data_IF_019468636085
#
_entry.id   IF_019468636085
#
_cell.length_a   1.000
_cell.length_b   1.000
_cell.length_c   1.000
_cell.angle_alpha   90.00
_cell.angle_beta   90.00
_cell.angle_gamma   90.00
#
_symmetry.space_group_name_H-M   'P 1'
#
loop_
_entity.id
_entity.type
_entity.pdbx_description
1 polymer ?
#
# COMPACT_ATOMS: atom_id res chain seq x y z
N UNK A 1 -5.79 -0.56 22.28
CA UNK A 1 -5.40 -1.46 23.14
C UNK A 1 -4.23 -1.12 23.57
N UNK A 2 -3.05 -0.40 22.86
CA UNK A 2 -2.21 0.46 23.53
C UNK A 2 -2.38 1.18 25.49
N UNK A 3 -3.25 2.22 25.05
CA UNK A 3 -3.89 2.81 26.15
C UNK A 3 -4.15 2.06 27.35
N UNK A 4 -4.93 0.97 27.17
CA UNK A 4 -5.63 0.29 28.11
C UNK A 4 -4.35 -1.00 28.59
N UNK A 5 -3.83 -1.19 27.99
CA UNK A 5 -3.05 -2.79 27.97
C UNK A 5 -2.72 -2.54 29.63
N UNK A 6 -2.06 -2.35 30.17
CA UNK A 6 -1.96 -2.25 31.67
C UNK A 6 -2.98 -2.34 32.38
N UNK A 7 -3.99 -1.91 31.92
CA UNK A 7 -5.50 -1.78 33.22
C UNK A 7 -5.74 -2.94 32.73
N UNK A 8 -5.72 -3.83 31.44
CA UNK A 8 -6.27 -4.95 31.02
C UNK A 8 -5.23 -5.93 31.73
N UNK A 9 -4.27 -5.61 31.92
CA UNK A 9 -2.93 -6.90 32.87
C UNK A 9 -3.03 -6.73 34.42
N UNK A 10 -3.59 -5.74 34.72
CA UNK A 10 -4.02 -5.74 36.19
C UNK A 10 -5.27 -6.44 36.19
N UNK A 11 -6.50 -6.13 35.89
CA UNK A 11 -7.57 -6.96 35.58
C UNK A 11 -7.92 -8.40 35.61
N UNK A 12 -7.29 -8.45 35.19
CA UNK A 12 -6.64 -10.08 34.53
C UNK A 12 -5.42 -10.36 36.07
N UNK A 13 -4.77 -9.69 36.20
CA UNK A 13 -4.10 -10.70 37.21
C UNK A 13 -4.68 -10.54 38.70
N UNK A 14 -5.61 -9.48 38.96
CA UNK A 14 -7.20 -9.96 39.91
C UNK A 14 -7.53 -11.16 39.72
N UNK A 15 -8.15 -11.42 38.28
CA UNK A 15 -8.80 -12.93 38.06
C UNK A 15 -7.78 -13.92 38.61
N UNK A 16 -6.56 -13.68 37.69
CA UNK A 16 -5.38 -15.07 37.94
C UNK A 16 -4.95 -14.89 39.50
N UNK A 17 -4.86 -14.19 40.25
CA UNK A 17 -4.32 -14.44 42.29
C UNK A 17 -6.08 -14.80 42.50
N UNK A 18 -6.74 -14.93 41.81
CA UNK A 18 -8.33 -14.98 42.54
C UNK A 18 -8.35 -17.04 42.46
N UNK A 19 -7.35 -17.09 41.23
CA UNK A 19 -6.83 -18.97 40.97
C UNK A 19 -7.92 -19.38 39.94
N UNK A 20 -7.95 -18.44 39.03
CA UNK A 20 -8.75 -18.80 37.51
C UNK A 20 -6.93 -19.32 36.29
N UNK A 21 -7.34 -20.24 36.29
CA UNK A 21 -6.41 -20.58 35.45
C UNK A 21 -6.27 -20.09 34.21
N UNK A 22 -7.34 -19.87 33.47
CA UNK A 22 -7.37 -19.03 32.20
C UNK A 22 -7.05 -17.92 32.25
N UNK A 23 -6.96 -16.98 33.52
CA UNK A 23 -6.86 -15.79 33.60
C UNK A 23 -5.52 -15.55 34.02
N UNK A 24 -4.63 -16.90 34.79
CA UNK A 24 -2.97 -17.14 34.82
C UNK A 24 -2.65 -17.18 33.13
N UNK A 25 -3.18 -18.37 32.33
CA UNK A 25 -2.95 -18.22 31.72
C UNK A 25 -2.51 -16.72 30.13
N UNK A 26 -3.43 -16.28 29.94
CA UNK A 26 -3.94 -14.77 29.46
C UNK A 26 -2.88 -13.91 29.62
N UNK A 27 -2.77 -13.95 31.34
CA UNK A 27 -1.58 -12.68 32.21
C UNK A 27 -0.25 -12.87 31.05
N UNK A 28 0.06 -14.91 30.94
CA UNK A 28 1.11 -14.96 30.98
C UNK A 28 1.76 -14.77 29.26
N UNK A 29 1.00 -14.53 28.79
CA UNK A 29 0.77 -14.35 26.93
C UNK A 29 0.98 -12.30 27.29
N UNK A 30 0.18 -11.79 27.63
CA UNK A 30 -0.21 -10.41 27.30
C UNK A 30 0.90 -9.87 27.94
N UNK A 31 1.59 -10.45 28.98
CA UNK A 31 3.07 -9.77 29.83
C UNK A 31 4.56 -10.04 29.19
N UNK A 32 4.51 -10.73 28.47
CA UNK A 32 5.43 -11.06 27.39
C UNK A 32 6.02 -9.70 26.81
N UNK A 33 7.42 -9.67 26.92
CA UNK A 33 8.04 -8.59 26.07
C UNK A 33 7.86 -8.82 24.74
N UNK A 34 7.62 -10.04 23.91
CA UNK A 34 7.33 -9.86 22.16
C UNK A 34 5.93 -9.68 22.62
N UNK A 35 4.67 -9.39 23.14
CA UNK A 35 3.66 -9.37 22.95
C UNK A 35 3.37 -7.65 22.77
N UNK A 36 3.89 -7.23 23.88
CA UNK A 36 3.60 -5.76 24.01
C UNK A 36 4.34 -5.18 23.13
N UNK A 37 5.65 -5.33 22.53
CA UNK A 37 6.69 -4.94 21.55
C UNK A 37 5.82 -5.13 20.25
N UNK A 38 5.34 -6.00 20.19
CA UNK A 38 4.41 -6.57 18.90
C UNK A 38 3.25 -5.48 18.11
N UNK A 39 2.29 -5.09 19.48
CA UNK A 39 1.17 -4.47 19.65
C UNK A 39 1.63 -2.75 19.88
N UNK A 40 3.28 -2.45 19.48
CA UNK A 40 3.30 -0.88 18.74
C UNK A 40 4.32 -0.82 17.83
N UNK A 41 4.81 -2.00 17.36
CA UNK A 41 5.05 -2.32 16.12
C UNK A 41 4.17 -2.45 15.25
N UNK A 42 2.87 -3.19 15.73
CA UNK A 42 1.92 -2.78 14.78
C UNK A 42 0.93 -2.02 14.79
N UNK A 43 1.14 -0.75 15.65
CA UNK A 43 0.43 0.36 16.30
C UNK A 43 1.18 1.58 14.97
N UNK A 44 2.68 1.49 14.60
CA UNK A 44 3.32 1.79 13.86
C UNK A 44 3.25 1.85 12.22
N UNK A 45 2.96 0.11 12.05
CA UNK A 45 2.68 -0.12 10.59
C UNK A 45 1.07 -0.08 9.68
N UNK A 46 0.32 0.13 11.00
CA UNK A 46 -1.49 -0.60 10.38
C UNK A 46 -1.43 1.31 9.83
N UNK A 47 -1.12 2.20 10.43
CA UNK A 47 -1.18 4.15 9.47
C UNK A 47 -0.56 3.45 8.16
N UNK A 48 0.61 2.91 7.69
CA UNK A 48 0.87 3.17 6.11
C UNK A 48 0.18 1.90 5.48
N UNK A 49 -0.40 0.72 6.11
CA UNK A 49 -1.80 0.20 5.23
C UNK A 49 -3.03 0.86 5.37
N UNK A 50 -3.73 1.47 6.34
CA UNK A 50 -4.61 2.19 5.97
C UNK A 50 -4.64 3.36 5.11
N UNK A 51 -3.39 3.89 4.71
CA UNK A 51 -3.29 5.19 4.33
C UNK A 51 -2.87 4.27 2.30
N UNK A 52 -2.62 3.28 2.53
CA UNK A 52 -2.45 2.19 1.03
C UNK A 52 -4.21 1.94 0.52
N UNK A 53 -4.17 1.60 1.71
CA UNK A 53 -6.25 0.67 1.65
C UNK A 53 -7.09 2.02 1.31
N UNK A 54 -7.15 3.31 1.94
CA UNK A 54 -8.15 4.30 1.78
C UNK A 54 -7.98 4.65 -0.14
N UNK A 55 -6.99 4.38 -0.43
CA UNK A 55 -6.19 5.12 -1.75
C UNK A 55 -7.39 4.07 -2.43
N UNK A 56 -7.41 3.14 -2.60
CA UNK A 56 -8.32 1.85 -3.36
C UNK A 56 -9.47 1.85 -3.10
N UNK A 57 -9.82 2.13 -2.15
CA UNK A 57 -11.56 2.33 -1.68
C UNK A 57 -12.04 3.47 -1.80
N UNK A 58 -11.70 4.56 -2.65
CA UNK A 58 -12.17 5.48 -3.29
C UNK A 58 -12.88 5.04 -4.20
N UNK A 59 -14.34 5.79 -4.56
CA UNK A 59 -15.28 5.27 -5.97
C UNK A 59 -14.34 5.95 -7.33
N UNK A 60 -13.35 6.97 -7.32
CA UNK A 60 -12.78 7.38 -7.68
C UNK A 60 -11.61 7.49 -7.71
N UNK A 61 -10.38 6.35 -7.84
CA UNK A 61 -9.34 6.06 -7.98
C UNK A 61 -8.31 6.63 -8.93
N UNK A 62 -7.75 7.76 -8.85
CA UNK A 62 -6.75 8.72 -9.58
C UNK A 62 -5.49 7.98 -9.97
N UNK A 63 -5.10 7.38 -11.05
CA UNK A 63 -4.51 6.53 -11.36
C UNK A 63 -3.17 7.38 -11.21
N UNK A 64 -2.83 8.57 -11.86
CA UNK A 64 -1.59 9.26 -11.39
C UNK A 64 -1.02 9.15 -9.64
N UNK A 65 -2.28 8.72 -8.90
CA UNK A 65 -1.76 8.99 -7.18
C UNK A 65 -1.24 7.32 -7.18
N UNK A 66 -1.44 6.29 -7.85
CA UNK A 66 -1.43 4.72 -7.60
C UNK A 66 -0.05 4.68 -7.38
N UNK A 67 1.15 5.11 -8.04
CA UNK A 67 2.62 4.60 -8.19
C UNK A 67 3.35 5.80 -7.15
N UNK A 68 3.01 6.88 -6.81
CA UNK A 68 3.27 7.40 -5.49
C UNK A 68 2.89 6.98 -4.20
N UNK A 69 1.69 6.29 -4.32
CA UNK A 69 1.53 6.00 -2.87
C UNK A 69 2.36 4.33 -2.57
N UNK A 70 2.45 3.70 -3.70
CA UNK A 70 2.47 2.26 -3.55
C UNK A 70 4.14 2.76 -3.45
N UNK A 71 4.90 3.56 -4.35
CA UNK A 71 6.23 3.86 -3.50
C UNK A 71 6.44 4.18 -1.76
N UNK A 72 5.91 5.53 -2.04
CA UNK A 72 6.13 5.93 -0.43
C UNK A 72 5.87 4.77 0.78
N UNK A 73 4.65 3.69 0.32
CA UNK A 73 4.07 2.48 1.46
C UNK A 73 5.57 1.61 1.46
N UNK A 74 6.60 1.27 0.31
CA UNK A 74 7.39 0.50 -0.13
C UNK A 74 8.61 1.21 1.14
N UNK A 75 8.92 2.71 0.98
CA UNK A 75 9.86 3.11 1.94
C UNK A 75 9.29 3.45 3.05
N UNK A 76 8.18 3.49 3.54
CA UNK A 76 8.08 3.51 4.74
C UNK A 76 8.29 2.42 5.85
N UNK A 77 7.53 1.03 4.66
CA UNK A 77 7.93 -0.53 5.34
C UNK A 77 9.09 -0.60 5.76
N UNK A 78 10.26 -0.47 4.76
CA UNK A 78 11.79 -0.37 4.69
C UNK A 78 12.32 0.19 5.90
N UNK A 79 11.98 1.56 6.38
CA UNK A 79 11.98 2.30 7.65
C UNK A 79 11.93 1.53 8.79
N UNK A 80 10.79 1.18 8.94
CA UNK A 80 10.20 0.29 10.02
C UNK A 80 10.94 -0.65 9.62
N UNK A 81 11.23 -1.55 8.61
CA UNK A 81 12.03 -2.66 8.92
C UNK A 81 13.77 -2.78 10.11
N UNK A 82 13.73 -1.82 9.36
CA UNK A 82 15.32 -1.50 9.77
C UNK A 82 15.52 -0.34 11.10
N UNK A 83 14.64 0.06 11.31
CA UNK A 83 14.43 1.15 12.05
C UNK A 83 13.04 0.97 13.03
N UNK A 84 12.99 1.29 14.50
CA UNK A 84 11.90 0.93 15.52
C UNK A 84 10.62 2.72 14.81
N UNK A 85 9.64 2.11 14.73
CA UNK A 85 8.49 3.47 14.58
C UNK A 85 8.47 4.04 16.12
N UNK A 86 7.82 5.41 16.14
CA UNK A 86 7.39 6.47 17.37
C UNK A 86 7.05 5.37 18.11
N UNK A 87 5.85 4.32 17.71
CA UNK A 87 5.47 3.63 19.03
C UNK A 87 5.95 2.49 19.65
N UNK A 88 6.86 2.02 19.07
CA UNK A 88 7.80 1.50 19.43
C UNK A 88 9.22 1.70 20.47
N UNK A 89 9.60 2.60 19.72
CA UNK A 89 10.32 4.23 20.48
C UNK A 89 10.03 4.54 21.87
N UNK A 90 8.32 4.84 21.88
CA UNK A 90 7.51 4.83 22.99
C UNK A 90 7.56 4.10 23.84
N UNK A 91 7.72 2.76 23.52
CA UNK A 91 7.95 1.17 24.52
C UNK A 91 9.15 1.71 24.76
N UNK A 92 10.03 1.51 24.04
CA UNK A 92 11.39 1.91 24.66
C UNK A 92 11.89 2.39 25.54
N UNK A 93 11.52 3.44 25.34
CA UNK A 93 11.91 4.38 26.57
C UNK A 93 10.72 4.57 27.98
N UNK A 94 9.78 3.66 27.58
CA UNK A 94 8.69 3.56 28.60
C UNK A 94 9.28 2.38 29.80
N UNK A 95 9.89 1.36 29.07
CA UNK A 95 10.36 0.08 29.36
C UNK A 95 11.70 0.29 30.12
N UNK A 96 11.82 0.17 31.70
CA UNK A 96 12.66 -0.11 32.44
C UNK A 96 12.50 -1.07 33.42
N UNK A 97 13.12 -1.76 34.11
CA UNK A 97 14.04 -2.44 34.99
C UNK A 97 13.38 -3.97 34.81
N UNK A 98 12.53 -4.18 34.12
CA UNK A 98 12.04 -5.31 33.33
C UNK A 98 10.14 -5.25 33.98
N UNK A 99 9.62 -3.70 33.75
CA UNK A 99 8.69 -3.30 34.10
C UNK A 99 8.06 -2.40 33.05
N UNK A 100 7.12 -2.47 32.36
CA UNK A 100 6.41 -1.36 31.73
C UNK A 100 5.03 -0.71 32.09
N UNK A 101 5.27 0.18 32.22
CA UNK A 101 3.62 0.84 32.86
C UNK A 101 2.99 0.41 34.21
N UNK A 102 4.14 -0.19 35.33
CA UNK A 102 3.81 -0.11 36.28
C UNK A 102 3.32 -1.87 36.95
N UNK A 103 3.85 -2.69 35.25
CA UNK A 103 3.21 -3.86 35.17
C UNK A 103 5.06 -4.70 34.47
N UNK A 104 5.41 -5.60 35.09
CA UNK A 104 5.99 -6.70 35.42
C UNK A 104 5.90 -7.21 33.40
N UNK A 105 7.08 -7.31 32.88
CA UNK A 105 6.85 -7.60 31.38
C UNK A 105 7.76 -9.21 32.15
N UNK A 106 7.04 -10.12 31.49
CA UNK A 106 8.09 -11.73 31.29
C UNK A 106 8.81 -11.81 30.36
N UNK A 107 9.25 -12.97 29.84
CA UNK A 107 10.46 -13.07 28.52
C UNK A 107 10.81 -11.89 28.14
N UNK A 108 12.04 -10.89 28.94
CA UNK A 108 12.39 -10.10 28.46
C UNK A 108 13.88 -9.76 28.89
N UNK A 109 14.58 -11.18 28.50
CA UNK A 109 15.62 -11.21 28.54
C UNK A 109 16.55 -10.83 27.06
N UNK A 110 17.71 -10.34 27.00
CA UNK A 110 18.23 -9.81 25.69
C UNK A 110 18.36 -11.01 24.21
N UNK A 111 18.14 -12.52 24.47
CA UNK A 111 17.83 -13.32 23.50
C UNK A 111 16.11 -12.76 22.76
N UNK A 112 14.97 -12.51 23.80
CA UNK A 112 13.86 -12.84 23.35
C UNK A 112 13.54 -11.52 22.64
N UNK A 113 14.35 -10.64 23.07
CA UNK A 113 14.26 -9.02 22.51
C UNK A 113 15.14 -9.13 20.75
N UNK A 114 15.66 -9.71 20.51
CA UNK A 114 16.77 -10.14 19.61
C UNK A 114 15.76 -10.96 18.38
N UNK A 115 14.93 -12.14 19.21
CA UNK A 115 14.17 -12.87 18.79
C UNK A 115 13.36 -12.25 17.90
N UNK A 116 12.67 -10.98 18.81
CA UNK A 116 11.49 -10.28 18.53
C UNK A 116 12.13 -9.66 17.55
N UNK A 117 13.25 -8.47 17.59
CA UNK A 117 13.80 -7.99 16.45
C UNK A 117 13.65 -8.66 15.01
N UNK A 118 14.32 -9.98 15.07
CA UNK A 118 14.30 -10.80 14.00
C UNK A 118 12.97 -11.15 13.63
N UNK A 119 11.88 -11.19 14.25
CA UNK A 119 10.76 -11.44 13.83
C UNK A 119 9.77 -10.41 13.39
N UNK A 120 10.43 -9.23 13.61
CA UNK A 120 9.46 -7.78 13.41
C UNK A 120 10.10 -7.50 11.96
N UNK A 121 12.15 -7.69 11.64
CA UNK A 121 12.41 -7.75 10.23
C UNK A 121 11.77 -8.50 9.18
N UNK A 122 11.51 -9.68 9.55
CA UNK A 122 10.94 -10.73 8.47
C UNK A 122 9.39 -10.86 8.09
N UNK A 123 8.29 -10.26 9.56
CA UNK A 123 7.25 -9.83 9.34
C UNK A 123 7.32 -8.25 8.37
N UNK A 124 7.83 -7.61 7.91
CA UNK A 124 7.51 -6.52 7.58
C UNK A 124 8.11 -6.96 6.15
N UNK A 125 9.36 -7.31 5.84
CA UNK A 125 10.07 -7.74 5.04
C UNK A 125 8.81 -8.60 3.83
N UNK A 126 8.05 -9.34 4.68
CA UNK A 126 6.87 -10.12 4.15
C UNK A 126 5.50 -9.05 3.53
N UNK A 127 5.53 -7.99 4.14
CA UNK A 127 4.94 -6.70 3.63
C UNK A 127 5.44 -6.38 2.48
N UNK A 128 6.45 -5.85 2.63
CA UNK A 128 7.36 -5.46 1.31
C UNK A 128 6.80 -6.49 0.24
N UNK A 129 7.22 -7.41 0.44
CA UNK A 129 7.23 -9.00 -1.13
C UNK A 129 5.62 -8.55 -1.36
N UNK A 130 5.09 -9.23 -0.62
CA UNK A 130 3.71 -8.79 -0.79
C UNK A 130 2.88 -7.64 -1.49
N UNK A 131 3.53 -6.49 -1.32
CA UNK A 131 3.31 -4.94 -1.60
C UNK A 131 3.78 -4.77 -3.39
N UNK A 132 4.84 -5.53 -3.32
CA UNK A 132 5.76 -5.52 -4.81
C UNK A 132 5.00 -6.37 -5.88
N UNK A 133 4.60 -7.68 -5.39
CA UNK A 133 3.75 -8.50 -6.01
C UNK A 133 2.38 -8.57 -6.26
N UNK A 134 1.88 -7.59 -5.43
CA UNK A 134 0.74 -6.76 -5.78
C UNK A 134 0.40 -5.87 -6.95
N UNK A 135 1.79 -5.17 -7.37
CA UNK A 135 2.43 -3.88 -7.92
C UNK A 135 3.05 -3.99 -9.03
N UNK A 136 3.36 -4.62 -9.79
CA UNK A 136 4.60 -5.23 -10.71
C UNK A 136 5.37 -4.47 -11.39
N UNK A 137 6.38 -3.47 -11.64
CA UNK A 137 6.48 -2.37 -12.28
C UNK A 137 5.67 -2.33 -13.39
N UNK A 138 5.63 -3.76 -14.04
CA UNK A 138 4.74 -4.05 -16.04
C UNK A 138 3.60 -3.11 -15.72
N UNK A 139 2.92 -3.74 -14.46
CA UNK A 139 1.48 -3.40 -14.31
C UNK A 139 1.66 -1.53 -14.23
N UNK A 140 2.84 -1.22 -13.32
CA UNK A 140 2.52 0.44 -12.56
C UNK A 140 2.58 1.31 -14.03
N UNK A 141 3.73 0.39 -14.52
CA UNK A 141 3.70 1.22 -16.41
C UNK A 141 2.41 1.08 -16.68
N UNK A 142 2.03 -0.08 -17.03
CA UNK A 142 0.43 0.29 -17.95
C UNK A 142 -0.09 1.31 -17.60
N UNK A 143 -0.47 1.29 -16.00
CA UNK A 143 -1.32 2.39 -15.51
C UNK A 143 -0.86 3.46 -15.90
N UNK A 144 0.54 3.68 -15.57
CA UNK A 144 1.01 5.44 -16.40
C UNK A 144 0.83 5.82 -17.86
N UNK A 145 0.73 4.69 -18.77
CA UNK A 145 0.24 5.07 -19.90
C UNK A 145 -1.19 4.81 -20.05
N UNK A 146 -2.05 4.41 -19.35
CA UNK A 146 -3.28 4.86 -19.28
C UNK A 146 -3.63 6.31 -18.85
N UNK A 147 -3.21 6.67 -17.51
CA UNK A 147 -3.21 8.13 -16.76
C UNK A 147 -2.47 9.33 -18.16
N UNK A 148 -1.28 8.84 -18.86
CA UNK A 148 -0.89 9.47 -19.68
C UNK A 148 -2.09 9.52 -21.38
N UNK A 149 -2.78 8.58 -21.10
CA UNK A 149 -3.63 8.96 -22.45
C UNK A 149 -4.77 9.51 -21.87
N UNK A 150 -5.71 9.14 -20.79
CA UNK A 150 -6.95 9.42 -20.44
C UNK A 150 -6.81 10.79 -19.21
N UNK A 151 -5.82 11.07 -19.39
CA UNK A 151 -6.13 12.81 -18.46
C UNK A 151 -5.63 13.90 -19.26
N UNK A 152 -6.68 14.80 -19.53
CA UNK A 152 -6.49 15.64 -20.64
C UNK A 152 -5.16 16.98 -20.03
N UNK A 153 -5.52 16.97 -18.63
CA UNK A 153 -4.48 18.31 -17.91
C UNK A 153 -2.99 17.88 -18.12
N UNK A 154 -2.77 16.66 -18.49
CA UNK A 154 -1.14 16.39 -18.56
C UNK A 154 -0.78 16.55 -20.47
N UNK A 155 -1.50 16.80 -21.05
CA UNK A 155 -1.52 16.89 -22.53
C UNK A 155 -0.45 18.18 -22.56
N UNK A 156 0.44 17.87 -23.94
CA UNK A 156 0.84 18.78 -24.43
C UNK A 156 -0.05 19.82 -25.13
N UNK A 157 0.49 21.12 -25.47
CA UNK A 157 -0.40 22.36 -25.83
C UNK A 157 -0.40 22.35 -27.66
N UNK A 158 0.72 21.18 -28.40
CA UNK A 158 0.61 21.58 -29.83
C UNK A 158 0.60 19.80 -30.20
N UNK A 159 -0.40 19.76 -31.64
CA UNK A 159 -0.97 18.33 -31.81
C UNK A 159 0.66 17.35 -32.07
N UNK A 160 1.31 18.35 -32.58
CA UNK A 160 2.57 17.48 -33.04
C UNK A 160 3.25 16.75 -31.67
N UNK A 161 3.28 17.66 -30.64
CA UNK A 161 3.91 16.62 -29.37
C UNK A 161 2.73 16.09 -29.17
N UNK A 162 1.77 16.36 -28.73
CA UNK A 162 0.31 15.49 -28.55
C UNK A 162 0.53 13.45 -29.01
N UNK A 163 0.94 13.28 -30.70
CA UNK A 163 1.10 12.74 -31.19
C UNK A 163 2.69 11.89 -30.66
N UNK A 164 3.76 12.79 -30.46
CA UNK A 164 4.77 12.01 -30.16
C UNK A 164 4.52 11.96 -28.56
N UNK A 165 3.83 12.35 -27.92
CA UNK A 165 3.92 12.47 -26.02
C UNK A 165 2.52 10.67 -26.18
N UNK A 166 1.72 10.44 -27.06
CA UNK A 166 0.87 9.61 -26.80
C UNK A 166 1.30 8.28 -27.65
N UNK A 167 2.46 8.28 -28.62
CA UNK A 167 2.52 6.78 -29.67
C UNK A 167 3.33 5.82 -28.68
N UNK A 168 4.46 6.20 -27.77
CA UNK A 168 4.82 5.28 -26.75
C UNK A 168 4.10 4.79 -25.55
N UNK A 169 2.96 5.64 -25.22
CA UNK A 169 1.65 5.10 -24.41
C UNK A 169 0.92 3.90 -25.01
N UNK A 170 0.42 4.28 -26.28
CA UNK A 170 -0.33 3.55 -27.17
C UNK A 170 0.60 1.98 -27.27
N UNK A 171 1.60 2.05 -27.58
CA UNK A 171 2.13 1.18 -28.24
C UNK A 171 2.25 -0.04 -26.56
N UNK A 172 2.79 0.71 -26.17
CA UNK A 172 2.76 -0.01 -24.30
C UNK A 172 1.38 -1.09 -23.85
N UNK A 173 0.56 0.01 -24.25
CA UNK A 173 -1.31 -0.83 -24.00
C UNK A 173 -1.60 -1.61 -25.13
N UNK A 174 -1.34 -1.49 -26.36
CA UNK A 174 -1.51 -2.51 -27.65
C UNK A 174 0.05 -3.93 -27.20
N UNK A 175 0.55 -3.71 -26.95
CA UNK A 175 1.69 -4.66 -26.48
C UNK A 175 1.02 -5.95 -25.57
N UNK A 176 0.38 -4.48 -24.49
CA UNK A 176 0.10 -5.31 -22.99
C UNK A 176 -1.14 -6.28 -23.50
N UNK A 177 -2.19 -5.87 -24.27
CA UNK A 177 -3.45 -6.59 -24.33
C UNK A 177 -2.82 -7.60 -25.79
N UNK A 178 -2.23 -7.05 -26.36
CA UNK A 178 -1.93 -8.43 -28.04
C UNK A 178 -0.93 -9.44 -27.35
N UNK A 179 -0.15 -9.35 -25.99
CA UNK A 179 0.72 -10.27 -25.63
C UNK A 179 -0.04 -11.46 -24.97
N UNK A 180 -1.53 -10.88 -25.03
CA UNK A 180 -2.43 -11.86 -23.49
C UNK A 180 -3.01 -12.65 -24.66
N UNK A 181 -2.67 -12.67 -25.83
CA UNK A 181 -3.49 -13.65 -27.11
C UNK A 181 -2.87 -14.47 -27.57
N UNK A 182 -2.89 -15.57 -27.37
CA UNK A 182 -1.78 -16.72 -27.93
C UNK A 182 -1.23 -16.78 -29.48
N UNK A 183 -0.17 -17.36 -29.25
CA UNK A 183 0.10 -16.90 -31.11
C UNK A 183 -0.25 -17.24 -32.33
N UNK A 184 -1.54 -18.33 -32.22
CA UNK A 184 -2.26 -18.65 -33.07
C UNK A 184 -2.99 -18.11 -34.01
N UNK A 185 -3.56 -16.74 -33.06
CA UNK A 185 -4.66 -16.05 -33.50
C UNK A 185 -4.05 -14.94 -33.88
N UNK A 186 -4.85 -14.29 -35.61
CA UNK A 186 -4.49 -13.33 -36.22
C UNK A 186 -5.10 -12.73 -35.14
N UNK A 187 -4.24 -11.20 -35.20
CA UNK A 187 -4.37 -9.87 -34.01
C UNK A 187 -5.91 -9.28 -34.71
N UNK A 188 -6.41 -9.38 -33.29
CA UNK A 188 -7.86 -9.06 -33.20
C UNK A 188 -8.19 -7.75 -32.99
N UNK A 189 -6.70 -7.06 -32.81
CA UNK A 189 -6.36 -5.09 -33.19
C UNK A 189 -5.82 -5.15 -34.33
N UNK A 190 -6.04 -4.15 -34.97
CA UNK A 190 -5.53 -3.14 -36.09
C UNK A 190 -4.86 -2.09 -35.07
N UNK A 191 -3.59 -2.68 -35.42
CA UNK A 191 -2.47 -1.37 -34.25
C UNK A 191 -2.76 0.06 -35.06
N UNK A 192 -2.67 -0.01 -36.33
CA UNK A 192 -2.94 1.28 -37.24
C UNK A 192 -3.96 2.14 -36.86
N UNK A 193 -5.03 0.84 -37.34
CA UNK A 193 -6.53 1.46 -36.76
C UNK A 193 -6.60 2.12 -35.30
N UNK A 194 -6.21 1.61 -34.31
CA UNK A 194 -6.16 1.66 -32.93
C UNK A 194 -5.44 2.78 -32.52
N UNK A 195 -4.30 3.02 -33.13
CA UNK A 195 -3.39 4.54 -32.87
C UNK A 195 -3.76 5.51 -33.70
N UNK A 196 -4.96 5.58 -34.48
CA UNK A 196 -5.47 6.85 -35.61
C UNK A 196 -6.73 7.05 -34.13
N UNK A 197 -7.58 5.89 -33.68
CA UNK A 197 -9.16 6.20 -33.08
C UNK A 197 -8.34 6.64 -31.33
N UNK A 198 -7.46 6.06 -31.26
CA UNK A 198 -6.92 6.80 -29.58
C UNK A 198 -6.26 8.22 -30.20
N UNK A 199 -5.62 8.52 -31.35
CA UNK A 199 -5.16 10.01 -31.56
C UNK A 199 -6.41 10.79 -31.56
N UNK A 200 -7.29 10.36 -32.27
CA UNK A 200 -9.01 10.98 -32.23
C UNK A 200 -9.31 11.44 -31.01
N UNK A 201 -9.52 10.17 -30.10
CA UNK A 201 -10.03 10.12 -28.81
C UNK A 201 -9.28 11.53 -27.72
N UNK A 202 -7.89 11.13 -27.51
CA UNK A 202 -7.31 12.18 -26.97
C UNK A 202 -7.36 13.76 -28.02
N UNK A 203 -7.24 14.09 -29.31
CA UNK A 203 -7.66 15.36 -29.65
C UNK A 203 -9.31 15.46 -29.18
N UNK A 204 -10.25 15.16 -29.21
CA UNK A 204 -11.44 15.37 -28.97
C UNK A 204 -11.15 16.10 -27.31
N UNK A 205 -10.70 14.99 -26.33
CA UNK A 205 -10.46 15.50 -24.96
C UNK A 205 -9.39 16.76 -24.48
N UNK A 206 -8.38 16.96 -25.95
CA UNK A 206 -7.80 17.98 -25.23
C UNK A 206 -8.81 19.42 -25.54
N UNK A 207 -9.65 18.83 -26.44
CA UNK A 207 -10.84 20.23 -26.76
C UNK A 207 -11.57 20.45 -25.79
N UNK A 208 -11.65 19.57 -25.14
CA UNK A 208 -12.66 19.84 -23.70
C UNK A 208 -12.01 20.56 -22.15
N UNK A 209 -10.73 20.81 -22.54
CA UNK A 209 -9.87 21.63 -21.36
C UNK A 209 -9.93 20.70 -19.92
N UNK A 210 -8.78 20.77 -19.08
CA UNK A 210 -8.87 20.75 -18.09
C UNK A 210 -9.36 19.49 -17.32
N UNK A 211 -9.86 18.22 -17.91
CA UNK A 211 -10.72 17.63 -17.68
C UNK A 211 -9.73 16.49 -17.02
N UNK A 212 -10.03 15.97 -15.33
CA UNK A 212 -9.42 14.89 -14.72
C UNK A 212 -10.09 13.72 -15.61
N UNK A 213 -9.30 12.88 -15.27
CA UNK A 213 -9.40 11.27 -15.73
C UNK A 213 -11.53 10.84 -15.33
N UNK A 214 -11.82 10.98 -14.44
CA UNK A 214 -13.23 10.43 -13.86
C UNK A 214 -13.89 10.95 -15.40
N UNK A 215 -13.65 12.18 -15.25
CA UNK A 215 -14.73 13.55 -16.28
C UNK A 215 -14.59 13.08 -17.83
N UNK A 216 -13.01 12.60 -17.94
CA UNK A 216 -12.51 12.61 -19.28
C UNK A 216 -13.06 10.95 -19.61
N UNK A 217 -13.54 9.88 -18.80
CA UNK A 217 -14.24 8.54 -18.94
C UNK A 217 -15.84 9.16 -18.72
N UNK A 218 -16.67 9.95 -18.35
CA UNK A 218 -17.93 10.24 -18.47
C UNK A 218 -18.01 11.22 -19.95
N UNK A 219 -17.23 11.94 -20.18
CA UNK A 219 -17.07 12.38 -21.38
C UNK A 219 -16.83 11.38 -23.00
N UNK A 220 -16.33 10.50 -22.58
CA UNK A 220 -16.26 8.86 -24.12
C UNK A 220 -17.30 8.81 -23.97
N UNK A 221 -18.36 8.19 -22.75
CA UNK A 221 -19.40 7.47 -22.38
C UNK A 221 -20.31 8.01 -22.99
N UNK A 222 -20.28 9.17 -23.06
CA UNK A 222 -21.49 10.28 -23.41
C UNK A 222 -21.48 10.32 -25.23
N UNK A 223 -20.15 10.35 -25.49
CA UNK A 223 -19.77 11.20 -26.98
C UNK A 223 -19.70 10.25 -27.90
N UNK A 224 -19.18 8.38 -27.02
CA UNK A 224 -18.85 7.94 -28.09
C UNK A 224 -19.84 6.27 -28.30
N UNK A 225 -20.82 6.64 -27.48
CA UNK A 225 -22.26 5.58 -27.33
C UNK A 225 -22.75 5.89 -28.40
#
# INVERSE_FOLDING_TARGET
MKHNWAAVAMEINEEAVGGNTQAQGLLGQIQTYSFIALTHALADLLPVMTKLNLVFQKDNVNLSSIRPIVQASDAAFRHLRDVPGPEEETFHAGYKDGTYKDVKVTNSSDHFIEAFKEARERYVQHLIDALLDRFPEDCMYVLHCLDALLNPSRYPQTHSALQEYSEPAIRRIIYNFTSLESADTAPLIDTVSLQCDALAVMTALHGYGGLHFSTACEVLIRDFN
#
